data_IF_165710096083
#
_entry.id   IF_165710096083
#
_cell.length_a   1.000
_cell.length_b   1.000
_cell.length_c   1.000
_cell.angle_alpha   90.00
_cell.angle_beta   90.00
_cell.angle_gamma   90.00
#
_symmetry.space_group_name_H-M   'P 1'
#
loop_
_entity.id
_entity.type
_entity.pdbx_description
1 polymer ?
#
# COMPACT_ATOMS: atom_id res chain seq x y z
N UNK A 1 -7.71 -5.61 0.81
CA UNK A 1 -7.04 -6.71 0.72
C UNK A 1 -6.30 -6.79 -0.75
N UNK A 2 -5.28 -7.00 -0.88
CA UNK A 2 -4.80 -6.71 -2.56
C UNK A 2 -5.13 -8.08 -3.40
N UNK A 3 -5.47 -9.22 -2.49
CA UNK A 3 -5.19 -10.67 -3.08
C UNK A 3 -6.65 -11.07 -3.78
N UNK A 4 -6.91 -10.13 -4.87
CA UNK A 4 -7.77 -10.71 -5.88
C UNK A 4 -7.55 -11.60 -6.60
N UNK A 5 -8.17 -11.78 -7.95
CA UNK A 5 -8.04 -13.28 -8.66
C UNK A 5 -7.13 -13.15 -9.40
N UNK A 6 -6.10 -13.87 -9.39
CA UNK A 6 -5.04 -13.50 -10.44
C UNK A 6 -5.18 -12.88 -11.91
N UNK A 7 -6.32 -13.49 -12.28
CA UNK A 7 -6.74 -13.23 -14.00
C UNK A 7 -7.19 -11.91 -13.71
N UNK A 8 -7.43 -11.41 -12.67
CA UNK A 8 -7.91 -9.79 -12.58
C UNK A 8 -6.88 -8.81 -12.45
N UNK A 9 -5.51 -9.20 -12.12
CA UNK A 9 -4.62 -8.49 -11.67
C UNK A 9 -3.91 -8.00 -13.13
N UNK A 10 -3.92 -8.26 -13.78
CA UNK A 10 -3.41 -7.88 -15.65
C UNK A 10 -4.24 -6.49 -15.86
N UNK A 11 -5.24 -6.06 -14.84
CA UNK A 11 -6.05 -5.03 -15.60
C UNK A 11 -5.62 -4.05 -15.20
N UNK A 12 -4.37 -3.73 -14.33
CA UNK A 12 -4.08 -2.53 -13.78
C UNK A 12 -2.30 -2.23 -14.59
N UNK A 13 -2.48 -0.80 -15.04
CA UNK A 13 -1.00 -0.51 -15.90
C UNK A 13 -0.29 -0.13 -14.99
N UNK A 14 1.03 -0.69 -14.81
CA UNK A 14 2.02 -0.29 -13.96
C UNK A 14 2.40 1.15 -14.11
N UNK A 15 2.81 1.89 -12.68
CA UNK A 15 3.24 3.18 -13.10
C UNK A 15 4.69 3.32 -12.52
N UNK A 16 5.64 4.17 -13.44
CA UNK A 16 7.20 4.00 -13.73
C UNK A 16 7.67 4.93 -12.93
N UNK A 17 6.48 6.12 -11.86
CA UNK A 17 7.57 6.95 -10.68
C UNK A 17 6.23 7.14 -9.58
N UNK A 18 7.01 7.92 -8.95
CA UNK A 18 6.33 8.28 -7.94
C UNK A 18 5.22 8.93 -7.38
N UNK A 19 5.28 9.38 -8.31
CA UNK A 19 4.11 10.69 -8.66
C UNK A 19 3.21 9.57 -9.73
N UNK A 20 3.62 9.07 -10.31
CA UNK A 20 2.23 8.61 -11.77
C UNK A 20 1.94 7.16 -10.26
N UNK A 21 2.34 6.42 -9.69
CA UNK A 21 1.48 5.71 -8.55
C UNK A 21 1.02 6.49 -7.71
N UNK A 22 1.35 7.59 -7.28
CA UNK A 22 0.11 8.32 -6.25
C UNK A 22 -0.78 8.53 -7.00
N UNK A 23 -0.89 9.43 -8.48
CA UNK A 23 -1.92 9.75 -9.44
C UNK A 23 -3.37 8.39 -9.71
N UNK A 24 -2.43 7.49 -9.93
CA UNK A 24 -3.68 6.36 -9.91
C UNK A 24 -3.75 5.52 -8.90
N UNK A 25 -3.56 5.81 -7.72
CA UNK A 25 -4.20 5.19 -6.17
C UNK A 25 -5.30 6.95 -5.81
N UNK A 26 -4.86 7.87 -6.34
CA UNK A 26 -5.85 9.24 -6.33
C UNK A 26 -6.90 8.93 -7.05
N UNK A 27 -6.72 8.33 -8.57
CA UNK A 27 -7.83 8.37 -9.37
C UNK A 27 -8.65 7.36 -9.20
N UNK A 28 -8.52 5.92 -8.85
CA UNK A 28 -9.02 4.92 -8.25
C UNK A 28 -10.02 5.17 -6.90
N UNK A 29 -9.27 6.19 -6.06
CA UNK A 29 -9.68 6.38 -4.90
C UNK A 29 -10.98 7.47 -5.56
N UNK A 30 -10.49 8.56 -5.94
CA UNK A 30 -11.93 9.03 -7.03
C UNK A 30 -13.08 8.59 -7.54
N UNK A 31 -12.33 7.32 -7.97
CA UNK A 31 -13.59 6.79 -8.84
C UNK A 31 -14.32 5.70 -7.68
N UNK A 32 -14.08 5.64 -7.17
CA UNK A 32 -14.82 4.94 -5.86
C UNK A 32 -15.70 5.83 -5.40
N UNK A 33 -15.33 6.41 -4.60
CA UNK A 33 -16.15 7.92 -3.83
C UNK A 33 -17.28 8.97 -4.82
N UNK A 34 -17.24 8.98 -5.84
CA UNK A 34 -17.16 9.61 -7.58
C UNK A 34 -18.64 10.04 -6.73
N UNK A 35 -19.68 9.09 -6.91
CA UNK A 35 -21.43 9.06 -6.81
C UNK A 35 -21.81 9.04 -5.21
N UNK A 36 -20.79 8.79 -4.33
CA UNK A 36 -21.05 8.90 -3.23
C UNK A 36 -19.99 9.10 -2.06
N UNK A 37 -20.00 10.46 -1.67
CA UNK A 37 -19.45 10.63 -0.68
C UNK A 37 -19.83 10.49 0.27
N UNK A 38 -19.47 10.09 1.47
CA UNK A 38 -19.88 9.70 3.09
C UNK A 38 -19.37 9.66 4.28
N UNK A 39 -19.05 10.27 5.27
CA UNK A 39 -18.25 9.51 6.37
C UNK A 39 -17.59 8.12 6.31
N UNK A 40 -18.60 7.34 6.18
CA UNK A 40 -18.86 6.08 5.81
C UNK A 40 -17.86 5.49 4.58
N UNK A 41 -18.04 5.74 3.45
CA UNK A 41 -16.98 5.69 2.50
C UNK A 41 -15.61 6.41 2.59
N UNK A 42 -15.41 7.31 2.96
CA UNK A 42 -14.46 7.92 3.41
C UNK A 42 -13.94 7.12 4.51
N UNK A 43 -14.66 6.50 5.18
CA UNK A 43 -13.83 5.87 6.39
C UNK A 43 -13.17 4.47 5.66
N UNK A 44 -14.16 4.00 4.61
CA UNK A 44 -13.86 2.29 3.75
C UNK A 44 -12.41 2.78 3.02
N UNK A 45 -12.31 4.15 2.99
CA UNK A 45 -11.08 4.14 1.41
C UNK A 45 -9.68 4.41 2.58
N UNK A 46 -9.96 4.82 3.73
CA UNK A 46 -8.92 5.64 4.44
C UNK A 46 -8.31 4.49 5.11
N UNK A 47 -9.18 3.16 5.47
CA UNK A 47 -8.92 2.05 5.66
C UNK A 47 -8.49 1.06 4.99
N UNK A 48 -8.91 0.84 3.89
CA UNK A 48 -8.29 0.58 2.79
C UNK A 48 -6.97 0.41 2.15
N UNK A 49 -6.46 1.65 2.00
CA UNK A 49 -5.30 2.67 2.62
C UNK A 49 -4.37 2.21 3.33
N UNK A 50 -4.67 2.34 4.42
CA UNK A 50 -4.15 1.86 5.64
C UNK A 50 -3.62 0.68 5.77
N UNK A 51 -4.47 -0.52 5.13
CA UNK A 51 -4.61 -1.96 5.18
C UNK A 51 -3.73 -2.29 3.95
N UNK A 52 -3.33 -1.14 2.90
CA UNK A 52 -2.41 -1.79 1.95
C UNK A 52 -0.69 -1.18 2.00
N UNK A 53 -1.07 0.25 2.94
CA UNK A 53 0.33 -0.23 3.23
C UNK A 53 1.22 -0.76 4.56
N UNK A 54 0.29 -1.29 5.44
CA UNK A 54 0.58 -2.37 6.43
C UNK A 54 1.23 -3.48 5.56
N UNK A 55 -0.09 -4.23 4.92
CA UNK A 55 0.83 -5.10 3.84
C UNK A 55 1.75 -4.95 2.95
N UNK A 56 2.33 -3.99 2.45
CA UNK A 56 3.41 -3.83 2.30
C UNK A 56 4.13 -3.83 2.78
N UNK A 57 4.35 -3.34 3.99
CA UNK A 57 5.26 -3.23 4.95
C UNK A 57 5.58 -4.35 5.54
N UNK A 58 4.76 -4.97 6.00
CA UNK A 58 4.96 -6.57 6.44
C UNK A 58 5.58 -7.65 5.11
N UNK A 59 5.22 -7.47 4.28
CA UNK A 59 5.84 -8.63 3.63
C UNK A 59 6.87 -8.46 2.78
N UNK A 60 7.05 -6.93 2.40
CA UNK A 60 8.35 -6.32 1.35
C UNK A 60 9.35 -5.62 2.64
N UNK A 61 8.81 -4.25 3.12
CA UNK A 61 9.62 -3.34 3.83
C UNK A 61 10.34 -4.29 4.68
N UNK A 62 9.18 -5.08 5.66
CA UNK A 62 10.08 -5.60 6.77
C UNK A 62 11.15 -6.54 6.62
N UNK A 63 10.87 -7.57 5.77
CA UNK A 63 12.11 -8.44 5.57
C UNK A 63 12.81 -7.51 4.51
N UNK A 64 12.87 -6.65 3.74
CA UNK A 64 14.39 -5.30 3.43
C UNK A 64 15.25 -5.06 4.22
N UNK A 65 14.17 -4.60 5.26
CA UNK A 65 15.11 -3.75 6.62
C UNK A 65 16.01 -5.14 7.64
N UNK A 66 14.87 -6.31 7.60
CA UNK A 66 15.73 -6.87 8.36
C UNK A 66 17.00 -7.17 7.98
N UNK A 67 17.08 -7.64 6.24
CA UNK A 67 18.20 -7.57 6.07
C UNK A 67 19.11 -6.79 5.85
N UNK A 68 19.04 -5.78 5.65
CA UNK A 68 20.01 -4.48 6.22
C UNK A 68 20.40 -4.50 7.44
N UNK A 69 20.04 -4.90 8.04
CA UNK A 69 20.42 -5.13 9.84
C UNK A 69 21.17 -5.95 9.74
N UNK A 70 20.94 -7.60 9.35
CA UNK A 70 21.91 -8.22 9.28
C UNK A 70 22.74 -7.35 8.51
N UNK A 71 23.53 -7.20 7.93
CA UNK A 71 24.37 -6.61 6.70
C UNK A 71 24.78 -6.10 7.16
N UNK A 72 24.33 -4.24 7.46
CA UNK A 72 25.11 -3.64 8.37
C UNK A 72 25.37 -3.30 10.11
N UNK A 73 24.63 -4.17 10.91
CA UNK A 73 24.45 -4.39 11.91
C UNK A 73 23.16 -3.54 12.77
N UNK A 74 22.22 -3.65 13.67
CA UNK A 74 20.94 -2.84 14.07
C UNK A 74 21.80 -1.76 14.71
N UNK A 75 20.53 -0.74 14.40
CA UNK A 75 21.18 0.75 14.90
C UNK A 75 20.83 0.96 16.14
N UNK A 76 19.34 -0.17 16.82
CA UNK A 76 18.59 -0.17 18.14
C UNK A 76 19.46 -0.81 19.18
N UNK A 77 19.42 -0.31 20.20
CA UNK A 77 20.30 -1.03 21.10
C UNK A 77 18.89 -1.40 22.21
N UNK A 78 18.06 -1.03 22.08
CA UNK A 78 16.94 -1.25 23.28
C UNK A 78 15.89 -2.65 22.23
N UNK A 79 15.90 -3.62 23.31
CA UNK A 79 14.71 -4.85 22.77
C UNK A 79 13.07 -5.15 22.96
N UNK A 80 12.39 -5.52 22.20
CA UNK A 80 11.18 -5.96 22.83
C UNK A 80 10.71 -6.46 24.12
#
# INVERSE_FOLDING_TARGET
MPYIEPELRDLYRPASTAGELNYVITSLVDAYLKDNVSYRTLNEVIGVLECAKLELYRRIAAPYEDAKCAENGDVYTVRP
#
